data_IF_773984322171
#
_entry.id   IF_773984322171
#
_cell.length_a   1.000
_cell.length_b   1.000
_cell.length_c   1.000
_cell.angle_alpha   90.00
_cell.angle_beta   90.00
_cell.angle_gamma   90.00
#
_symmetry.space_group_name_H-M   'P 1'
#
loop_
_entity.id
_entity.type
_entity.pdbx_description
1 polymer ?
#
# COMPACT_ATOMS: atom_id res chain seq x y z
N UNK A 1 10.91 -20.75 -16.85
CA UNK A 1 11.36 -19.45 -16.23
C UNK A 1 10.55 -18.11 -17.15
N UNK A 2 9.32 -17.99 -17.10
CA UNK A 2 8.82 -17.10 -17.80
C UNK A 2 9.71 -15.68 -18.40
N UNK A 3 10.11 -15.09 -19.61
CA UNK A 3 10.57 -13.93 -19.56
C UNK A 3 9.68 -12.98 -19.30
N UNK A 4 8.29 -13.02 -19.22
CA UNK A 4 7.48 -11.63 -18.38
C UNK A 4 7.74 -11.43 -17.34
N UNK A 5 8.32 -12.19 -16.80
CA UNK A 5 8.71 -11.79 -14.75
C UNK A 5 9.77 -10.70 -15.12
N UNK A 6 10.47 -10.49 -15.87
CA UNK A 6 11.65 -9.26 -15.84
C UNK A 6 11.53 -8.07 -15.87
N UNK A 7 10.30 -7.81 -16.30
CA UNK A 7 10.24 -6.27 -16.47
C UNK A 7 9.23 -5.22 -15.67
N UNK A 8 9.13 -6.36 -14.16
CA UNK A 8 8.37 -5.42 -13.16
C UNK A 8 9.19 -4.66 -12.40
N UNK A 9 8.83 -3.22 -12.51
CA UNK A 9 10.09 -2.12 -11.70
C UNK A 9 9.88 -2.91 -10.40
N UNK A 10 11.45 -2.46 -9.79
CA UNK A 10 11.93 -2.57 -8.66
C UNK A 10 12.26 -1.71 -7.27
N UNK A 11 12.31 -1.45 -5.86
CA UNK A 11 11.85 -0.40 -5.38
C UNK A 11 12.83 0.36 -5.58
N UNK A 12 14.21 0.32 -5.82
CA UNK A 12 15.63 1.16 -6.29
C UNK A 12 15.58 1.18 -7.45
N UNK A 13 14.62 1.06 -8.50
CA UNK A 13 14.97 1.50 -9.90
C UNK A 13 15.69 2.67 -9.94
N UNK A 14 16.65 2.43 -10.94
CA UNK A 14 17.69 3.41 -11.85
C UNK A 14 16.97 4.52 -12.70
N UNK A 15 15.96 5.46 -11.91
CA UNK A 15 15.28 6.68 -13.38
C UNK A 15 15.84 7.75 -13.65
N UNK A 16 17.12 7.73 -13.23
CA UNK A 16 18.12 8.86 -14.17
C UNK A 16 17.68 8.89 -15.44
N UNK A 17 18.08 10.32 -16.17
CA UNK A 17 18.35 10.26 -17.18
C UNK A 17 19.23 11.77 -17.88
N UNK A 18 19.33 12.06 -19.55
CA UNK A 18 19.83 12.83 -19.94
C UNK A 18 19.30 13.02 -20.89
N UNK A 19 18.82 14.57 -21.41
CA UNK A 19 18.00 15.22 -22.73
C UNK A 19 18.75 16.34 -23.15
N UNK A 20 18.86 15.93 -24.46
CA UNK A 20 19.94 16.99 -24.99
C UNK A 20 18.43 17.07 -26.34
N UNK A 21 18.15 18.69 -26.46
CA UNK A 21 17.62 19.19 -27.80
C UNK A 21 18.37 20.13 -28.28
N UNK A 22 18.45 19.68 -29.58
CA UNK A 22 19.49 20.80 -30.47
C UNK A 22 18.68 21.18 -31.63
N UNK A 23 18.43 22.11 -32.75
CA UNK A 23 17.89 22.29 -33.53
C UNK A 23 17.60 20.73 -34.96
N UNK A 24 18.40 19.59 -34.82
CA UNK A 24 18.45 19.01 -35.44
C UNK A 24 18.08 17.84 -34.94
N UNK A 25 18.50 17.55 -33.24
CA UNK A 25 18.22 16.16 -32.96
C UNK A 25 17.89 15.99 -31.82
N UNK A 26 17.11 15.08 -31.28
CA UNK A 26 16.92 15.06 -29.82
C UNK A 26 17.46 13.63 -29.67
N UNK A 27 18.34 13.91 -28.35
CA UNK A 27 19.11 12.71 -27.53
C UNK A 27 18.83 12.31 -26.18
N UNK A 28 18.14 11.21 -25.85
CA UNK A 28 17.78 10.73 -24.79
C UNK A 28 18.75 9.48 -24.08
N UNK A 29 19.58 9.45 -23.04
CA UNK A 29 20.18 8.63 -22.45
C UNK A 29 19.78 8.13 -21.27
N UNK A 30 19.45 7.10 -20.95
CA UNK A 30 19.15 6.98 -19.37
C UNK A 30 20.06 5.00 -19.07
N UNK A 31 20.63 4.40 -17.90
CA UNK A 31 21.12 3.05 -18.05
C UNK A 31 19.92 2.31 -17.84
N UNK A 32 18.51 2.50 -17.71
CA UNK A 32 17.18 1.42 -17.81
C UNK A 32 16.22 1.80 -18.38
N UNK A 33 15.42 1.37 -19.16
CA UNK A 33 14.09 1.37 -19.62
C UNK A 33 13.09 2.25 -18.87
N UNK A 34 13.66 2.48 -17.89
CA UNK A 34 12.49 3.52 -16.70
C UNK A 34 12.71 4.53 -17.19
N UNK A 35 14.53 4.74 -16.43
CA UNK A 35 14.57 6.06 -17.27
C UNK A 35 15.02 6.57 -18.68
N UNK A 36 14.54 5.99 -19.38
CA UNK A 36 13.87 6.80 -20.86
C UNK A 36 12.42 6.86 -20.84
N UNK A 37 12.16 6.36 -20.16
CA UNK A 37 10.13 6.50 -20.18
C UNK A 37 10.07 7.81 -19.32
N UNK A 38 10.90 8.12 -18.39
CA UNK A 38 10.92 9.24 -17.56
C UNK A 38 11.56 10.47 -18.50
N UNK A 39 12.68 10.20 -19.29
CA UNK A 39 13.11 11.43 -20.06
C UNK A 39 11.69 11.68 -21.64
N UNK A 40 11.02 10.63 -21.89
CA UNK A 40 10.29 10.67 -22.57
C UNK A 40 8.68 11.51 -22.11
N UNK A 41 8.24 10.92 -21.02
CA UNK A 41 7.63 12.04 -20.44
C UNK A 41 7.85 14.17 -20.22
N UNK A 42 9.09 14.06 -19.82
CA UNK A 42 9.77 15.24 -19.53
C UNK A 42 9.63 16.19 -21.84
N UNK A 43 10.03 15.01 -22.19
CA UNK A 43 10.27 15.22 -23.53
C UNK A 43 8.42 16.06 -24.21
N UNK A 44 7.57 15.35 -23.69
CA UNK A 44 6.16 15.39 -24.30
C UNK A 44 5.91 16.65 -23.32
N UNK A 45 6.17 17.09 -21.96
CA UNK A 45 5.91 17.83 -21.59
C UNK A 45 6.89 19.86 -21.93
N UNK A 46 7.71 19.27 -22.46
CA UNK A 46 8.60 20.52 -23.34
C UNK A 46 7.95 20.54 -24.10
N UNK A 47 7.40 19.76 -25.70
CA UNK A 47 7.09 19.50 -26.11
C UNK A 47 5.47 20.94 -26.47
N UNK A 48 5.83 21.60 -27.37
CA UNK A 48 4.50 22.85 -27.73
C UNK A 48 4.33 22.92 -29.41
N UNK A 49 3.57 22.84 -30.16
CA UNK A 49 2.64 22.74 -31.11
C UNK A 49 3.95 22.29 -32.11
N UNK A 50 4.36 20.59 -31.69
CA UNK A 50 5.21 19.99 -32.80
C UNK A 50 6.79 20.55 -32.79
N UNK A 51 7.14 21.39 -31.40
CA UNK A 51 8.23 22.08 -31.15
C UNK A 51 8.47 21.87 -29.66
N UNK A 52 10.00 21.25 -29.41
CA UNK A 52 10.41 21.65 -28.07
C UNK A 52 11.88 22.64 -27.79
N UNK A 53 12.23 23.24 -26.85
CA UNK A 53 13.66 24.52 -26.66
C UNK A 53 13.96 23.34 -26.98
N UNK A 54 15.80 24.14 -27.19
CA UNK A 54 16.42 23.86 -27.40
C UNK A 54 17.16 23.84 -26.24
N UNK A 55 17.54 22.50 -25.33
CA UNK A 55 18.18 22.92 -23.93
C UNK A 55 19.15 21.32 -24.11
N UNK A 56 19.86 21.26 -22.74
CA UNK A 56 20.37 20.22 -22.13
C UNK A 56 20.05 20.00 -20.44
N UNK A 57 19.29 18.82 -20.37
CA UNK A 57 19.26 18.83 -19.07
C UNK A 57 19.78 17.36 -18.44
N UNK A 58 19.45 17.25 -17.22
CA UNK A 58 19.92 16.07 -16.28
C UNK A 58 18.70 15.88 -15.02
N UNK A 59 18.13 15.15 -14.80
CA UNK A 59 17.07 14.45 -14.18
C UNK A 59 17.24 13.22 -13.31
N UNK A 60 16.97 13.15 -12.10
CA UNK A 60 17.27 11.84 -11.17
C UNK A 60 15.69 12.26 -10.20
N UNK A 61 14.97 11.40 -9.58
CA UNK A 61 13.92 11.59 -8.63
C UNK A 61 14.78 11.74 -6.75
N UNK A 62 14.11 12.90 -6.30
CA UNK A 62 14.67 12.88 -5.15
C UNK A 62 14.21 11.50 -4.08
N UNK A 63 13.21 11.70 -3.97
CA UNK A 63 12.67 10.64 -3.48
C UNK A 63 12.02 9.07 -4.55
N UNK A 64 13.04 8.14 -3.87
CA UNK A 64 12.43 6.54 -4.42
C UNK A 64 11.18 6.40 -4.51
N UNK A 65 10.35 6.61 -3.44
CA UNK A 65 9.12 6.50 -3.16
C UNK A 65 8.20 7.25 -3.66
N UNK A 66 7.22 7.44 -4.49
CA UNK A 66 6.47 8.50 -5.16
C UNK A 66 5.19 7.92 -5.82
N UNK A 67 4.26 7.81 -4.45
CA UNK A 67 2.89 6.93 -4.37
C UNK A 67 1.53 7.42 -4.88
N UNK A 68 0.61 7.33 -5.35
CA UNK A 68 -0.78 7.47 -4.86
C UNK A 68 -1.37 6.08 -3.89
N UNK A 69 -2.13 6.78 -3.26
CA UNK A 69 -3.03 5.50 -2.73
C UNK A 69 -4.25 5.41 -3.38
N UNK A 70 -4.92 4.76 -3.73
CA UNK A 70 -6.51 4.70 -4.10
C UNK A 70 -6.67 3.70 -3.15
N UNK A 71 -8.30 4.16 -2.72
CA UNK A 71 -9.46 3.57 -1.95
C UNK A 71 -10.17 2.88 -2.58
N UNK A 72 -10.42 2.19 -3.69
CA UNK A 72 -11.21 1.39 -4.12
C UNK A 72 -12.27 0.85 -2.97
N UNK A 73 -12.13 0.51 -1.90
CA UNK A 73 -12.69 0.03 -0.98
C UNK A 73 -13.50 0.58 -0.21
N UNK A 74 -13.49 1.77 0.19
CA UNK A 74 -14.76 2.83 0.79
C UNK A 74 -16.00 2.95 -0.26
N UNK A 75 -15.18 3.71 -1.70
CA UNK A 75 -16.20 3.62 -3.16
C UNK A 75 -15.36 2.96 -3.85
N UNK A 76 -16.23 1.66 -4.84
CA UNK A 76 -15.59 0.95 -5.54
C UNK A 76 -15.38 1.76 -7.03
N UNK A 77 -14.45 1.75 -7.72
CA UNK A 77 -13.69 2.62 -8.80
C UNK A 77 -14.06 1.60 -10.16
N UNK A 78 -14.41 1.93 -11.21
CA UNK A 78 -14.51 1.44 -12.46
C UNK A 78 -12.68 0.78 -12.77
N UNK A 79 -12.74 -0.27 -13.25
CA UNK A 79 -11.50 -0.84 -13.68
C UNK A 79 -10.87 0.49 -14.92
N UNK A 80 -11.52 0.72 -15.83
CA UNK A 80 -10.81 1.36 -16.37
C UNK A 80 -10.43 3.12 -15.95
N UNK A 81 -11.20 3.29 -14.74
CA UNK A 81 -10.30 4.22 -13.70
C UNK A 81 -8.96 4.45 -13.70
N UNK A 82 -8.58 3.11 -13.03
CA UNK A 82 -7.37 2.35 -12.45
C UNK A 82 -6.43 2.57 -13.21
N UNK A 83 -6.97 1.72 -14.82
CA UNK A 83 -5.78 2.04 -15.76
C UNK A 83 -5.31 4.03 -16.08
N UNK A 84 -6.47 4.67 -16.79
CA UNK A 84 -6.49 5.84 -16.94
C UNK A 84 -5.57 6.92 -15.21
N UNK A 85 -6.04 6.19 -14.09
CA UNK A 85 -4.90 6.74 -12.84
C UNK A 85 -3.89 6.28 -13.70
N UNK A 86 -3.38 5.35 -13.90
CA UNK A 86 -1.92 4.70 -14.16
C UNK A 86 -1.00 5.74 -15.47
N UNK A 87 -1.58 6.29 -16.36
CA UNK A 87 -1.76 7.25 -17.30
C UNK A 87 -1.51 8.19 -16.68
N UNK A 88 -2.16 9.17 -15.49
CA UNK A 88 -2.06 10.20 -15.31
C UNK A 88 -0.56 10.14 -14.09
N UNK A 89 -0.27 9.24 -13.76
CA UNK A 89 0.97 8.25 -13.02
C UNK A 89 1.87 9.28 -13.38
N UNK A 90 2.26 8.26 -14.55
CA UNK A 90 3.34 8.11 -15.15
C UNK A 90 3.49 9.45 -16.24
N UNK A 91 2.47 10.33 -16.71
CA UNK A 91 2.71 11.56 -17.25
C UNK A 91 3.39 12.82 -15.96
N UNK A 92 3.39 12.63 -14.68
CA UNK A 92 3.55 12.95 -13.29
C UNK A 92 4.68 12.64 -12.68
N UNK A 93 5.63 11.43 -13.82
CA UNK A 93 6.44 9.98 -13.12
C UNK A 93 5.84 9.79 -11.49
N UNK A 94 5.05 9.88 -11.56
CA UNK A 94 4.79 8.76 -10.15
C UNK A 94 4.97 7.00 -10.46
N UNK A 95 5.70 6.77 -9.38
CA UNK A 95 5.99 5.38 -9.55
C UNK A 95 5.35 3.78 -8.54
N UNK A 96 4.50 4.17 -8.05
CA UNK A 96 3.68 3.29 -6.82
C UNK A 96 2.19 3.59 -6.90
N UNK A 97 1.87 3.10 -7.34
CA UNK A 97 -0.03 2.47 -7.29
C UNK A 97 -0.18 2.05 -6.03
N UNK A 98 -0.68 2.48 -4.64
CA UNK A 98 -1.12 1.97 -3.47
C UNK A 98 -2.13 1.31 -3.79
N UNK A 99 -2.61 0.48 -3.35
CA UNK A 99 -4.41 -0.50 -3.85
C UNK A 99 -5.13 -0.55 -2.49
N UNK A 100 -5.71 0.68 -2.19
CA UNK A 100 -6.49 -0.43 -0.43
C UNK A 100 -7.55 -1.14 -1.04
N UNK A 101 -7.35 -2.58 -0.89
CA UNK A 101 -8.61 -3.24 -1.82
C UNK A 101 -9.43 -3.53 -0.63
N UNK A 102 -9.64 -4.05 0.32
CA UNK A 102 -10.34 -4.62 1.45
C UNK A 102 -10.72 -3.13 2.45
N UNK A 103 -11.53 -3.03 3.07
CA UNK A 103 -11.97 -2.28 4.23
C UNK A 103 -13.40 -2.82 4.97
N UNK A 104 -13.83 -2.16 5.75
CA UNK A 104 -15.52 -2.10 6.66
C UNK A 104 -16.43 -2.31 5.41
N UNK A 105 -16.44 -1.18 4.72
CA UNK A 105 -17.36 -1.17 3.65
C UNK A 105 -17.14 -2.21 2.21
N UNK A 106 -16.06 -2.58 1.89
CA UNK A 106 -16.09 -3.46 1.04
C UNK A 106 -14.45 -4.47 0.85
N UNK A 107 -14.84 -5.36 -0.18
CA UNK A 107 -14.07 -6.52 -0.62
C UNK A 107 -13.72 -6.18 -1.79
N UNK A 108 -12.35 -5.89 -2.45
CA UNK A 108 -12.56 -5.94 -3.81
C UNK A 108 -11.58 -6.76 -4.65
N UNK A 109 -11.11 -7.74 -3.77
CA UNK A 109 -10.12 -8.84 -4.55
C UNK A 109 -11.07 -9.74 -4.65
N UNK A 110 -10.93 -10.37 -6.12
CA UNK A 110 -11.55 -11.53 -6.04
C UNK A 110 -10.40 -12.80 -5.83
N UNK A 111 -11.19 -13.64 -4.56
CA UNK A 111 -10.45 -14.77 -4.18
C UNK A 111 -11.08 -16.20 -4.42
N UNK A 112 -10.57 -16.93 -5.16
CA UNK A 112 -10.85 -18.20 -5.41
C UNK A 112 -10.91 -18.92 -4.66
N UNK A 113 -9.65 -18.93 -3.27
CA UNK A 113 -10.10 -19.67 -2.15
C UNK A 113 -11.03 -19.26 -1.15
N UNK A 114 -11.77 -18.53 -1.17
CA UNK A 114 -12.85 -17.59 -0.27
C UNK A 114 -13.58 -16.67 -0.87
N UNK A 115 -14.62 -17.28 -1.80
CA UNK A 115 -15.24 -16.53 -2.73
C UNK A 115 -16.33 -16.01 -2.27
N UNK A 116 -16.83 -16.31 -0.94
CA UNK A 116 -17.59 -15.65 0.02
C UNK A 116 -17.15 -13.73 0.38
N UNK A 117 -15.63 -13.85 0.53
CA UNK A 117 -14.92 -12.62 0.41
C UNK A 117 -15.92 -11.93 -0.42
N UNK A 118 -15.67 -11.61 -1.88
CA UNK A 118 -15.90 -10.82 -3.03
C UNK A 118 -17.49 -11.32 -2.83
N UNK A 119 -17.75 -12.33 -2.68
CA UNK A 119 -19.66 -12.20 -2.83
C UNK A 119 -20.42 -11.48 -2.20
N UNK A 120 -20.06 -11.71 -0.68
CA UNK A 120 -20.65 -11.16 0.35
C UNK A 120 -19.77 -9.94 0.85
N UNK A 121 -19.06 -9.73 0.52
CA UNK A 121 -18.07 -8.68 1.60
C UNK A 121 -17.96 -7.58 0.19
N UNK A 122 -18.20 -7.85 -1.08
CA UNK A 122 -17.72 -7.55 -2.53
C UNK A 122 -18.97 -7.06 -3.27
N UNK A 123 -20.29 -6.87 -2.75
CA UNK A 123 -21.52 -6.42 -3.14
C UNK A 123 -21.56 -5.66 -4.27
N UNK A 124 -20.27 -4.56 -4.00
CA UNK A 124 -20.91 -2.95 -5.04
C UNK A 124 -19.88 -3.30 -6.20
N UNK A 125 -19.25 -4.15 -5.86
CA UNK A 125 -18.31 -4.21 -7.09
C UNK A 125 -16.75 -4.87 -6.44
N UNK A 126 -16.08 -5.89 -7.23
CA UNK A 126 -14.99 -5.78 -6.93
C UNK A 126 -14.20 -6.10 -8.55
N UNK A 127 -12.65 -6.35 -8.08
CA UNK A 127 -12.18 -7.06 -9.35
C UNK A 127 -11.41 -8.25 -9.31
N UNK A 128 -11.70 -8.84 -10.26
CA UNK A 128 -11.30 -9.94 -10.85
C UNK A 128 -9.90 -10.20 -10.82
N UNK A 129 -9.13 -11.54 -10.35
CA UNK A 129 -7.72 -11.38 -10.95
C UNK A 129 -7.00 -11.30 -11.73
N UNK A 130 -7.78 -11.86 -12.98
CA UNK A 130 -7.43 -11.56 -14.17
C UNK A 130 -7.24 -9.83 -14.41
N UNK A 131 -8.61 -8.67 -14.22
CA UNK A 131 -8.20 -7.57 -14.06
C UNK A 131 -6.61 -7.20 -13.68
N UNK A 132 -7.00 -7.28 -11.98
CA UNK A 132 -5.88 -7.43 -11.28
C UNK A 132 -4.43 -7.33 -12.16
N UNK A 133 -4.07 -8.48 -12.53
CA UNK A 133 -3.01 -9.12 -13.40
C UNK A 133 -3.05 -8.15 -14.72
N UNK A 134 -3.70 -7.99 -14.87
CA UNK A 134 -3.84 -6.76 -16.28
C UNK A 134 -3.53 -5.14 -15.72
N UNK A 135 -3.86 -5.10 -14.71
CA UNK A 135 -3.34 -3.79 -13.89
C UNK A 135 -2.01 -3.69 -13.65
N UNK A 136 -1.34 -4.63 -13.46
CA UNK A 136 0.02 -4.92 -12.75
C UNK A 136 0.81 -4.64 -14.02
N UNK A 137 0.23 -5.54 -15.30
CA UNK A 137 1.04 -5.19 -16.20
C UNK A 137 0.88 -4.32 -16.96
N UNK A 138 0.14 -3.94 -17.16
CA UNK A 138 -0.12 -1.85 -17.43
C UNK A 138 0.63 -0.88 -16.84
N UNK A 139 0.79 -0.88 -15.25
CA UNK A 139 1.26 0.05 -14.60
C UNK A 139 2.93 -0.71 -14.64
N UNK A 140 3.16 -1.91 -14.50
CA UNK A 140 4.86 -2.12 -15.23
C UNK A 140 5.04 -1.68 -16.25
N UNK A 141 4.56 -1.96 -17.58
CA UNK A 141 5.13 -0.81 -18.81
C UNK A 141 4.95 0.65 -18.51
N UNK A 142 4.33 1.18 -17.35
CA UNK A 142 4.79 2.61 -17.32
C UNK A 142 5.75 3.11 -16.30
N UNK A 143 6.66 1.62 -15.50
CA UNK A 143 7.48 2.03 -14.51
C UNK A 143 6.71 2.30 -13.16
N UNK A 144 5.79 1.94 -13.09
CA UNK A 144 4.87 1.97 -11.69
C UNK A 144 4.71 0.88 -11.11
N UNK A 145 5.01 0.32 -10.05
CA UNK A 145 4.83 -0.84 -8.87
C UNK A 145 3.81 -0.62 -8.40
N UNK A 146 2.79 -1.66 -7.99
CA UNK A 146 1.41 -2.10 -7.83
C UNK A 146 1.57 -2.62 -6.50
N UNK A 147 1.21 -1.66 -5.07
CA UNK A 147 1.43 -2.51 -3.62
C UNK A 147 0.11 -2.50 -3.48
N UNK A 148 -0.71 -3.85 -3.24
CA UNK A 148 -1.66 -4.21 -2.51
C UNK A 148 -1.97 -3.75 -0.95
N UNK A 149 -2.97 -3.33 -0.54
CA UNK A 149 -3.39 -3.59 1.01
C UNK A 149 -4.36 -4.59 1.09
N UNK A 150 -4.36 -5.71 2.20
CA UNK A 150 -5.72 -5.76 3.08
C UNK A 150 -5.55 -5.60 4.40
N UNK A 151 -6.73 -4.72 4.81
CA UNK A 151 -6.29 -4.10 6.16
C UNK A 151 -6.71 -5.03 6.99
N UNK A 152 -5.77 -5.09 8.17
CA UNK A 152 -5.77 -6.39 9.05
C UNK A 152 -5.15 -5.36 10.45
N UNK A 153 -5.43 -5.93 11.75
CA UNK A 153 -6.84 -6.97 12.17
C UNK A 153 -8.16 -5.86 12.11
N UNK A 154 -8.03 -5.03 11.95
CA UNK A 154 -9.27 -3.56 12.19
C UNK A 154 -9.94 -3.39 10.75
N UNK A 155 -10.55 -2.54 10.45
CA UNK A 155 -11.01 -2.38 8.82
C UNK A 155 -11.90 -3.91 8.49
N UNK A 156 -12.19 -4.70 8.82
CA UNK A 156 -12.34 -5.94 8.62
C UNK A 156 -13.64 -6.31 8.77
N UNK A 157 -15.08 -5.48 8.88
CA UNK A 157 -16.20 -5.60 8.82
C UNK A 157 -16.45 -6.72 7.36
N UNK A 158 -16.13 -6.36 6.34
CA UNK A 158 -16.63 -7.10 5.00
C UNK A 158 -16.44 -8.48 4.88
N UNK A 159 -14.84 -8.71 5.46
CA UNK A 159 -14.63 -9.40 5.60
C UNK A 159 -15.41 -10.83 6.86
N UNK A 160 -15.49 -9.75 7.72
CA UNK A 160 -16.78 -10.75 8.77
C UNK A 160 -17.80 -11.15 8.69
N UNK A 161 -18.55 -10.17 7.73
CA UNK A 161 -19.39 -10.97 6.67
C UNK A 161 -19.57 -11.94 6.08
N UNK A 162 -18.35 -12.47 5.82
CA UNK A 162 -18.03 -13.80 4.57
C UNK A 162 -17.35 -14.71 5.72
N UNK A 163 -17.08 -14.09 7.09
CA UNK A 163 -16.45 -15.38 7.22
C UNK A 163 -16.40 -14.99 8.93
N UNK A 164 -17.82 -14.62 10.02
CA UNK A 164 -17.82 -14.33 11.25
C UNK A 164 -17.50 -15.47 12.30
N UNK A 165 -17.05 -16.54 11.64
CA UNK A 165 -16.09 -17.27 12.62
C UNK A 165 -14.84 -17.03 12.46
N UNK A 166 -14.02 -16.18 11.88
CA UNK A 166 -12.65 -15.19 12.13
C UNK A 166 -13.13 -14.06 13.17
N UNK A 167 -14.62 -13.68 13.68
CA UNK A 167 -14.16 -12.35 14.23
C UNK A 167 -14.34 -13.01 16.14
N UNK A 168 -13.92 -11.48 16.55
CA UNK A 168 -13.66 -11.51 18.18
C UNK A 168 -14.64 -11.54 18.81
N UNK A 169 -15.96 -10.95 18.01
CA UNK A 169 -17.20 -10.84 18.29
C UNK A 169 -18.37 -11.49 17.37
N UNK A 170 -19.74 -11.55 17.43
CA UNK A 170 -20.17 -12.08 16.66
C UNK A 170 -20.59 -10.90 15.46
N UNK A 171 -20.28 -11.59 14.33
CA UNK A 171 -19.82 -11.23 12.50
C UNK A 171 -20.70 -10.39 12.51
N UNK A 172 -20.66 -9.44 11.68
CA UNK A 172 -21.48 -8.54 10.93
C UNK A 172 -22.62 -8.71 9.81
N UNK A 173 -23.51 -8.37 9.81
CA UNK A 173 -24.38 -9.14 8.97
C UNK A 173 -24.46 -8.05 7.29
N UNK A 174 -23.72 -6.93 7.59
CA UNK A 174 -23.72 -6.34 6.41
C UNK A 174 -22.16 -5.61 6.24
N UNK A 175 -21.78 -5.06 4.82
CA UNK A 175 -20.59 -4.40 5.00
C UNK A 175 -20.96 -3.07 5.32
N UNK A 176 -20.29 -2.18 6.28
CA UNK A 176 -20.53 -0.69 6.68
C UNK A 176 -20.98 0.34 5.05
N UNK A 177 -21.61 1.28 5.39
CA UNK A 177 -22.10 2.18 4.89
C UNK A 177 -21.67 3.41 4.39
N UNK A 178 -21.09 3.91 5.67
CA UNK A 178 -20.15 4.90 6.23
C UNK A 178 -18.68 4.78 6.09
N UNK A 179 -18.21 6.12 6.34
CA UNK A 179 -16.76 6.29 6.92
C UNK A 179 -16.46 6.26 8.46
N UNK A 180 -15.38 6.03 8.85
CA UNK A 180 -15.24 5.86 10.00
C UNK A 180 -14.44 4.79 10.64
N UNK A 181 -14.04 4.45 11.88
CA UNK A 181 -13.29 4.04 12.23
C UNK A 181 -14.63 2.54 12.97
N UNK A 182 -14.93 1.52 12.69
CA UNK A 182 -15.95 0.05 13.13
C UNK A 182 -15.46 -0.62 13.58
N UNK A 183 -15.94 -1.60 15.04
CA UNK A 183 -15.31 -2.50 16.33
C UNK A 183 -15.61 -3.92 15.83
N UNK A 184 -15.30 -4.10 14.50
CA UNK A 184 -14.97 -5.39 13.97
C UNK A 184 -13.92 -5.81 13.97
N UNK A 185 -13.59 -6.86 14.33
CA UNK A 185 -12.03 -6.92 14.23
C UNK A 185 -11.73 -8.43 14.74
N UNK A 186 -10.80 -9.00 13.73
CA UNK A 186 -10.10 -10.04 14.02
C UNK A 186 -9.70 -10.73 15.06
N UNK A 187 -10.07 -12.13 15.63
CA UNK A 187 -9.55 -13.04 16.40
C UNK A 187 -8.70 -12.70 16.63
N UNK A 188 -7.83 -12.40 17.14
CA UNK A 188 -6.41 -12.63 17.18
C UNK A 188 -5.70 -14.26 18.11
N UNK A 189 -6.86 -14.48 18.69
CA UNK A 189 -6.66 -15.67 19.25
C UNK A 189 -6.84 -17.01 19.02
N UNK A 190 -7.52 -17.06 17.71
CA UNK A 190 -7.75 -17.89 16.81
C UNK A 190 -7.60 -18.44 15.61
N UNK A 191 -6.75 -19.56 16.03
CA UNK A 191 -5.70 -20.24 14.86
C UNK A 191 -6.39 -20.19 13.74
N UNK A 192 -7.54 -20.31 13.34
CA UNK A 192 -8.40 -20.52 12.29
C UNK A 192 -7.61 -19.07 11.54
N UNK A 193 -7.52 -18.08 12.40
CA UNK A 193 -7.25 -16.84 11.32
C UNK A 193 -6.03 -17.13 10.63
N UNK A 194 -5.13 -17.31 11.23
CA UNK A 194 -3.74 -17.89 10.87
C UNK A 194 -3.93 -18.94 9.32
N UNK A 195 -4.40 -19.64 9.54
CA UNK A 195 -4.54 -20.63 9.00
C UNK A 195 -5.11 -19.79 7.40
N UNK A 196 -6.12 -19.48 7.40
CA UNK A 196 -7.28 -18.44 6.35
C UNK A 196 -6.18 -17.37 5.89
N UNK A 197 -5.67 -16.62 6.85
CA UNK A 197 -4.45 -15.20 6.58
C UNK A 197 -3.66 -16.04 5.43
N UNK A 198 -2.64 -17.23 5.88
CA UNK A 198 -1.86 -17.66 5.46
C UNK A 198 -2.29 -18.51 3.24
N UNK A 199 -3.69 -19.00 3.67
CA UNK A 199 -3.70 -19.16 2.35
C UNK A 199 -4.37 -17.92 1.54
N UNK A 200 -5.27 -17.03 2.35
CA UNK A 200 -5.45 -15.70 1.58
C UNK A 200 -4.02 -14.72 0.68
N UNK A 201 -3.22 -14.85 1.68
CA UNK A 201 -2.03 -14.50 1.48
C UNK A 201 -0.90 -14.73 0.31
N UNK A 202 -1.27 -16.52 0.05
CA UNK A 202 -0.52 -17.33 -0.76
C UNK A 202 -1.28 -16.62 -2.16
N UNK A 203 -2.43 -16.60 -2.10
CA UNK A 203 -3.49 -16.20 -3.32
C UNK A 203 -2.94 -14.81 -3.62
N UNK A 204 -3.33 -14.09 -2.90
CA UNK A 204 -2.96 -12.67 -3.33
C UNK A 204 -1.31 -12.35 -3.96
N UNK A 205 -0.44 -13.16 -3.44
CA UNK A 205 1.01 -13.03 -4.07
C UNK A 205 1.19 -13.81 -5.69
N UNK A 206 -0.03 -14.53 -5.57
CA UNK A 206 -0.18 -14.77 -6.80
C UNK A 206 -0.93 -14.01 -7.89
N UNK A 207 -1.20 -12.56 -7.63
CA UNK A 207 -1.21 -11.82 -8.26
C UNK A 207 -0.18 -10.23 -8.51
N UNK A 208 -0.06 -10.24 -7.29
CA UNK A 208 0.72 -9.22 -6.65
C UNK A 208 2.24 -9.27 -6.47
N UNK A 209 3.01 -9.09 -8.00
CA UNK A 209 4.65 -9.11 -7.76
C UNK A 209 5.29 -8.60 -6.83
N UNK A 210 5.05 -7.21 -6.59
CA UNK A 210 5.87 -6.35 -5.35
C UNK A 210 6.33 -7.35 -4.69
N UNK A 211 7.12 -6.93 -3.64
CA UNK A 211 7.57 -7.16 -2.35
C UNK A 211 7.22 -7.06 -1.55
N UNK A 212 6.38 -6.06 -1.60
CA UNK A 212 5.63 -5.20 -0.07
C UNK A 212 4.07 -5.69 -0.63
N UNK A 213 3.59 -6.15 0.79
CA UNK A 213 2.14 -6.45 1.14
C UNK A 213 2.05 -5.62 2.33
N UNK A 214 0.69 -4.36 2.15
CA UNK A 214 0.59 -3.28 3.23
C UNK A 214 -0.75 -4.36 3.87
N UNK A 215 -0.52 -4.12 5.32
CA UNK A 215 -1.59 -4.87 6.14
C UNK A 215 -2.55 -4.62 6.47
N UNK A 216 -2.19 -2.69 6.33
CA UNK A 216 -3.24 -2.11 7.32
C UNK A 216 -2.50 -1.71 8.55
N UNK A 217 -3.26 -2.40 9.55
CA UNK A 217 -3.13 -2.09 11.07
C UNK A 217 -3.08 -0.70 11.71
N UNK A 218 -4.19 0.17 11.15
CA UNK A 218 -3.96 0.95 11.61
C UNK A 218 -5.69 1.26 11.99
N UNK A 219 -6.20 1.92 13.32
CA UNK A 219 -7.36 2.18 14.24
C UNK A 219 -8.02 1.03 14.84
N UNK A 220 -7.42 0.27 14.95
CA UNK A 220 -7.63 -0.97 15.99
C UNK A 220 -8.41 -0.69 17.28
N UNK A 221 -9.62 -0.71 17.25
CA UNK A 221 -10.41 -0.98 18.46
C UNK A 221 -10.32 -1.77 19.11
N UNK A 222 -10.18 -1.71 20.21
CA UNK A 222 -9.96 -2.68 21.21
C UNK A 222 -11.49 -3.19 22.32
N UNK A 223 -12.10 -2.85 22.04
CA UNK A 223 -13.34 -3.27 22.68
C UNK A 223 -14.15 -4.29 22.71
N UNK A 224 -14.19 -4.73 21.35
CA UNK A 224 -14.37 -6.11 20.98
C UNK A 224 -13.17 -7.31 21.64
N UNK A 225 -11.80 -6.79 21.57
CA UNK A 225 -10.96 -7.88 22.79
C UNK A 225 -11.44 -8.05 23.80
N UNK A 226 -11.61 -6.89 24.64
CA UNK A 226 -11.40 -6.66 25.87
C UNK A 226 -13.03 -6.95 26.21
N UNK A 227 -13.65 -6.92 25.46
CA UNK A 227 -15.31 -7.95 25.76
C UNK A 227 -14.80 -9.21 25.95
N UNK A 228 -14.57 -9.40 25.38
CA UNK A 228 -14.08 -10.83 25.46
C UNK A 228 -13.37 -11.99 26.14
N UNK A 229 -14.34 -12.65 27.44
CA UNK A 229 -13.60 -13.43 28.34
C UNK A 229 -12.78 -14.08 27.60
N UNK A 230 -12.52 -14.76 26.68
CA UNK A 230 -11.38 -15.76 25.92
C UNK A 230 -10.42 -15.05 25.63
N UNK A 231 -10.48 -13.68 24.94
CA UNK A 231 -9.02 -13.07 24.33
C UNK A 231 -8.91 -12.53 26.01
N UNK A 232 -9.74 -11.90 26.98
CA UNK A 232 -8.76 -11.37 27.84
C UNK A 232 -8.22 -12.79 28.47
N UNK A 233 -8.51 -13.45 29.02
CA UNK A 233 -7.69 -15.13 29.30
C UNK A 233 -6.87 -15.61 28.54
N UNK A 234 -6.56 -15.66 27.35
CA UNK A 234 -5.45 -15.53 26.52
C UNK A 234 -4.62 -14.40 26.75
N UNK A 235 -4.65 -13.31 26.87
CA UNK A 235 -3.97 -12.19 27.61
C UNK A 235 -3.45 -12.66 29.01
N UNK A 236 -3.54 -12.86 29.55
CA UNK A 236 -3.37 -13.38 30.43
C UNK A 236 -2.14 -14.34 30.77
N UNK A 237 -2.68 -15.55 30.14
CA UNK A 237 -2.31 -16.64 29.74
C UNK A 237 -0.86 -16.24 29.11
N UNK A 238 -0.73 -15.11 28.52
CA UNK A 238 0.47 -15.33 27.25
C UNK A 238 0.79 -13.82 27.79
N UNK A 239 0.58 -13.31 29.05
CA UNK A 239 1.59 -12.27 29.39
C UNK A 239 1.29 -10.99 28.82
N UNK A 240 0.65 -10.82 28.07
CA UNK A 240 -0.20 -9.60 27.05
C UNK A 240 -0.64 -8.55 28.09
N UNK A 241 -0.12 -7.41 28.42
CA UNK A 241 -0.46 -6.58 29.12
C UNK A 241 -1.99 -5.65 28.74
N UNK A 242 -1.81 -5.25 27.57
CA UNK A 242 -2.65 -4.43 27.23
C UNK A 242 -3.11 -4.56 25.63
N UNK A 243 -4.08 -4.56 24.90
CA UNK A 243 -4.40 -4.78 23.64
C UNK A 243 -3.98 -3.95 22.83
N UNK A 244 -2.54 -2.64 23.30
CA UNK A 244 -1.13 -3.14 22.11
C UNK A 244 -0.27 -4.18 21.90
N UNK A 245 -0.38 -4.96 23.65
CA UNK A 245 0.16 -5.98 22.73
C UNK A 245 -0.26 -7.21 22.22
N UNK A 246 -1.38 -7.20 22.53
CA UNK A 246 -2.52 -8.12 21.44
C UNK A 246 -2.05 -8.38 20.14
N UNK A 247 -2.26 -6.63 20.12
CA UNK A 247 -1.82 -5.92 18.08
C UNK A 247 -0.46 -6.34 18.37
N UNK A 248 0.63 -5.80 18.25
CA UNK A 248 1.53 -7.12 18.17
C UNK A 248 2.27 -7.79 18.20
N UNK A 249 0.94 -9.24 19.12
CA UNK A 249 0.93 -9.91 18.91
C UNK A 249 0.92 -10.83 17.56
N UNK A 250 -0.76 -10.25 17.45
CA UNK A 250 -1.20 -10.43 15.36
C UNK A 250 -0.15 -10.43 14.96
N UNK A 251 0.38 -9.05 15.20
CA UNK A 251 1.56 -8.24 14.03
C UNK A 251 2.43 -9.11 13.72
N UNK A 252 3.05 -9.73 14.62
CA UNK A 252 4.30 -10.44 14.61
C UNK A 252 3.85 -12.00 13.96
N UNK A 253 2.67 -12.64 14.50
CA UNK A 253 2.27 -13.78 13.51
C UNK A 253 1.77 -13.75 12.00
N UNK A 254 1.21 -12.35 11.67
CA UNK A 254 1.00 -12.36 10.40
C UNK A 254 2.13 -11.70 9.36
N UNK A 255 3.68 -10.97 10.30
CA UNK A 255 5.09 -10.72 9.74
C UNK A 255 5.43 -12.45 9.44
N UNK A 256 5.25 -13.32 10.17
CA UNK A 256 5.79 -14.88 10.10
C UNK A 256 5.39 -15.66 8.85
N UNK A 257 3.96 -15.23 8.39
CA UNK A 257 3.11 -15.63 7.61
C UNK A 257 3.66 -15.09 6.39
N UNK A 258 4.21 -13.53 5.66
CA UNK A 258 4.04 -12.95 5.22
C UNK A 258 5.35 -12.89 4.60
N UNK A 259 6.76 -13.16 5.59
CA UNK A 259 7.69 -13.78 5.04
C UNK A 259 8.15 -15.59 4.89
N UNK A 260 7.31 -16.31 5.07
CA UNK A 260 7.31 -17.52 4.51
C UNK A 260 6.44 -17.41 2.83
N UNK A 261 5.45 -16.34 2.82
CA UNK A 261 5.18 -16.08 1.77
C UNK A 261 6.06 -15.15 0.44
N UNK A 262 7.28 -14.89 1.15
CA UNK A 262 7.98 -14.21 -0.08
C UNK A 262 7.90 -12.63 0.05
N UNK A 263 7.46 -12.13 1.36
CA UNK A 263 6.75 -10.84 1.04
C UNK A 263 7.19 -10.14 2.15
N UNK A 264 7.84 -8.77 1.95
CA UNK A 264 7.97 -7.81 3.42
C UNK A 264 6.86 -6.97 3.33
N UNK A 265 6.57 -7.35 5.02
CA UNK A 265 5.27 -6.49 5.56
C UNK A 265 5.90 -5.03 5.39
N UNK A 266 4.54 -4.46 4.69
CA UNK A 266 4.06 -2.60 4.91
C UNK A 266 3.21 -2.42 5.69
N UNK A 267 3.04 -1.33 6.64
CA UNK A 267 1.35 -1.30 7.10
C UNK A 267 1.91 0.26 7.65
N UNK A 268 0.49 0.71 7.97
CA UNK A 268 0.68 2.67 8.86
C UNK A 268 1.52 2.24 10.64
N UNK A 269 1.80 3.29 10.59
CA UNK A 269 2.19 3.80 11.69
C UNK A 269 2.46 3.23 12.96
N UNK A 270 0.90 2.69 13.42
CA UNK A 270 0.53 1.80 14.43
C UNK A 270 1.31 0.69 14.91
N UNK A 271 1.61 -0.43 13.72
CA UNK A 271 2.23 -1.33 13.70
C UNK A 271 3.86 -1.20 14.21
N UNK A 272 4.42 -0.29 14.55
CA UNK A 272 5.44 -0.29 15.15
C UNK A 272 5.11 -0.26 16.90
N UNK A 273 4.50 -0.33 17.41
CA UNK A 273 4.06 -0.35 18.50
C UNK A 273 4.39 -1.79 19.00
N UNK A 274 4.75 -2.78 18.33
CA UNK A 274 5.43 -3.33 18.63
C UNK A 274 6.68 -3.77 18.18
N UNK A 275 7.33 -5.26 18.86
CA UNK A 275 8.83 -5.35 18.39
C UNK A 275 8.58 -6.09 16.47
N UNK A 276 8.77 -5.52 15.87
CA UNK A 276 8.75 -6.15 14.06
C UNK A 276 10.30 -6.02 13.97
N UNK A 277 10.69 -7.02 13.35
CA UNK A 277 11.51 -6.42 12.76
C UNK A 277 12.30 -5.42 11.30
N UNK A 278 13.30 -4.80 11.16
CA UNK A 278 13.59 -3.52 10.91
C UNK A 278 13.32 -3.62 9.58
N UNK A 279 13.39 -4.84 8.65
CA UNK A 279 13.02 -4.62 7.39
C UNK A 279 11.63 -4.53 6.65
N UNK A 280 10.68 -4.40 8.46
CA UNK A 280 9.24 -4.23 7.69
C UNK A 280 9.15 -2.64 7.60
N UNK A 281 8.39 -1.96 6.37
CA UNK A 281 8.05 -0.69 5.88
C UNK A 281 7.05 0.21 6.41
N UNK A 282 7.17 0.98 7.31
CA UNK A 282 6.15 2.00 7.54
C UNK A 282 5.62 2.96 7.03
N UNK A 283 4.33 3.42 7.00
CA UNK A 283 4.00 4.30 6.49
C UNK A 283 3.36 5.46 7.66
N UNK A 284 3.56 6.43 7.27
CA UNK A 284 3.41 7.58 8.48
C UNK A 284 2.06 8.20 8.14
N UNK A 285 0.94 8.31 8.77
CA UNK A 285 0.06 9.00 8.37
C UNK A 285 -0.46 9.85 9.39
N UNK A 286 -0.16 9.80 10.64
CA UNK A 286 -0.52 10.33 12.10
C UNK A 286 0.46 11.56 12.32
N UNK A 287 1.58 11.83 11.47
CA UNK A 287 2.23 13.36 11.74
C UNK A 287 4.07 12.79 10.72
N UNK A 288 4.21 14.01 10.76
CA UNK A 288 6.01 14.08 10.73
C UNK A 288 6.35 13.43 12.16
N UNK A 289 6.05 13.48 13.20
CA UNK A 289 6.46 13.40 14.27
C UNK A 289 6.66 11.35 14.36
N UNK A 290 5.91 10.83 13.93
CA UNK A 290 5.84 9.52 13.93
C UNK A 290 6.70 9.10 12.63
N UNK A 291 6.51 9.78 11.77
CA UNK A 291 7.79 9.27 10.47
C UNK A 291 9.54 9.72 11.18
N UNK A 292 9.43 10.71 11.73
CA UNK A 292 10.81 10.45 12.64
C UNK A 292 11.21 9.69 13.68
N UNK A 293 10.57 9.24 14.43
CA UNK A 293 10.36 8.49 15.40
C UNK A 293 10.45 6.76 14.94
N UNK A 294 9.41 6.42 13.87
CA UNK A 294 9.86 5.08 12.92
C UNK A 294 10.92 5.16 12.45
N UNK A 295 11.44 5.82 11.82
CA UNK A 295 13.20 6.20 11.20
C UNK A 295 14.19 6.62 12.06
N UNK A 296 14.18 6.65 13.42
CA UNK A 296 14.91 6.94 14.66
C UNK A 296 14.84 5.61 15.21
N UNK A 297 14.04 4.66 15.12
CA UNK A 297 14.03 3.00 15.48
C UNK A 297 14.70 2.52 14.23
N UNK A 298 15.08 2.56 13.25
CA UNK A 298 15.47 2.37 11.93
C UNK A 298 14.55 1.37 11.31
N UNK A 299 13.25 1.55 11.26
CA UNK A 299 12.80 1.32 9.62
C UNK A 299 12.71 2.33 9.01
N UNK A 300 12.43 1.79 7.51
CA UNK A 300 12.24 2.43 6.39
C UNK A 300 10.90 3.29 6.35
N UNK A 301 10.83 4.03 5.65
CA UNK A 301 9.84 4.74 5.94
C UNK A 301 8.88 5.86 4.50
N UNK A 302 7.53 5.73 4.68
CA UNK A 302 6.89 6.05 3.65
C UNK A 302 6.01 7.69 4.40
N UNK A 303 6.42 8.99 3.80
CA UNK A 303 4.96 9.83 4.75
C UNK A 303 3.85 9.96 3.65
N UNK A 304 2.91 10.45 4.16
CA UNK A 304 1.22 9.87 3.67
C UNK A 304 0.77 11.13 4.63
N UNK A 305 1.13 11.75 6.01
CA UNK A 305 0.70 13.03 6.20
C UNK A 305 0.83 14.10 5.74
N UNK A 306 -0.31 14.65 5.09
CA UNK A 306 -0.06 16.43 4.25
C UNK A 306 -0.24 16.42 2.97
N UNK A 307 -0.22 15.11 2.25
CA UNK A 307 -0.50 14.49 1.02
C UNK A 307 -1.90 14.10 0.80
N UNK A 308 -3.09 14.29 2.01
CA UNK A 308 -4.23 13.61 1.78
C UNK A 308 -4.95 14.59 1.05
N UNK A 309 -5.25 14.50 0.17
CA UNK A 309 -6.02 15.23 -1.50
C UNK A 309 -7.76 15.00 -1.36
N UNK A 310 -8.35 13.65 -0.53
CA UNK A 310 -9.20 14.34 -0.36
C UNK A 310 -9.58 15.04 0.67
N UNK A 311 -9.28 15.95 1.56
CA UNK A 311 -9.00 16.71 2.50
C UNK A 311 -9.06 18.18 1.38
N UNK A 312 -9.94 19.39 1.81
CA UNK A 312 -10.27 20.33 1.57
C UNK A 312 -8.86 21.36 2.30
N UNK A 313 -7.87 21.22 1.28
CA UNK A 313 -6.72 22.07 1.70
C UNK A 313 -6.67 23.03 0.83
N UNK A 314 -5.51 23.68 0.68
CA UNK A 314 -5.17 24.64 -0.33
C UNK A 314 -3.89 24.37 -0.85
N UNK A 315 -3.67 24.11 -2.38
CA UNK A 315 -2.53 23.45 -2.78
C UNK A 315 -1.08 23.98 -1.93
N UNK A 316 -0.69 25.48 -1.33
CA UNK A 316 0.33 25.46 -1.09
C UNK A 316 0.38 24.90 0.17
N UNK A 317 -0.69 23.98 0.88
CA UNK A 317 -0.38 23.50 2.21
C UNK A 317 0.28 22.05 1.53
N UNK A 318 -0.20 20.90 0.48
CA UNK A 318 0.57 20.40 0.03
C UNK A 318 1.93 20.75 -0.69
N UNK A 319 2.35 21.91 -1.06
CA UNK A 319 3.32 22.43 -1.37
C UNK A 319 4.48 22.53 -0.70
N UNK A 320 3.89 22.60 0.70
CA UNK A 320 4.91 22.97 1.55
C UNK A 320 5.13 21.64 2.52
N UNK A 321 4.79 20.58 2.26
CA UNK A 321 5.01 19.66 3.07
C UNK A 321 6.31 18.61 2.46
N UNK A 322 7.57 18.89 2.75
CA UNK A 322 8.39 17.88 2.53
C UNK A 322 9.45 17.17 3.61
N UNK A 323 8.60 15.58 3.12
CA UNK A 323 9.12 14.83 4.21
C UNK A 323 10.88 14.72 4.21
N UNK A 324 11.82 15.74 3.46
CA UNK A 324 13.17 16.23 4.02
C UNK A 324 13.62 17.18 3.73
N UNK A 325 13.07 18.32 4.74
CA UNK A 325 13.40 19.65 4.55
C UNK A 325 14.91 19.52 5.02
N UNK A 326 15.54 20.95 4.11
CA UNK A 326 16.86 21.12 4.41
C UNK A 326 17.24 21.43 5.95
N UNK A 327 16.36 21.75 6.43
CA UNK A 327 16.65 21.91 7.76
C UNK A 327 16.47 21.56 8.77
N UNK A 328 16.07 19.88 8.39
CA UNK A 328 15.95 18.94 9.28
C UNK A 328 16.50 17.73 8.39
N UNK A 329 17.85 17.50 9.02
CA UNK A 329 18.78 16.20 8.36
C UNK A 329 17.92 14.92 8.93
N UNK A 330 17.36 14.02 7.57
CA UNK A 330 16.81 12.79 8.16
C UNK A 330 18.39 12.10 8.81
N UNK A 331 18.04 11.12 10.02
CA UNK A 331 19.11 10.48 10.17
C UNK A 331 19.75 9.72 8.91
N UNK A 332 20.69 9.66 8.61
CA UNK A 332 21.59 9.49 7.87
C UNK A 332 21.20 7.72 7.68
N UNK A 333 19.91 7.81 6.13
CA UNK A 333 19.88 6.45 5.83
C UNK A 333 20.61 6.02 4.24
N UNK A 334 21.84 5.55 4.96
CA UNK A 334 22.59 5.23 4.15
C UNK A 334 22.25 3.25 4.38
#
# INVERSE_FOLDING_TARGET
TDARQSNIPVVQMNEQYQLRISQHEIELDATTEIGVLRGLETLLQLEKNGKAPALQLYDAPRFSWRGVLLDPARRFLPFPTLLRQLDIMAAVKLNVLHLHLTDDQGWRFESKRFPRLHQLGGKQGYYTQQQLRQLVQYAAERGIRVVPEIDLPGHTTALGVAYPELMSQPGPKQPEKHWGVHPAVLDPTNEAVYDFLTELITEVTTVFPDPYLHIGGDEVLSEHWLGSAHIVKFMQQHQLADATALHAYFNQRLHSILQQAGRTMMGWDEITQGSLPKSVLVQSWRGVESLHQAAAEGYDTVLSTGYYLDQPQFAAFHYRNDPAPANRPLPDLS
#
